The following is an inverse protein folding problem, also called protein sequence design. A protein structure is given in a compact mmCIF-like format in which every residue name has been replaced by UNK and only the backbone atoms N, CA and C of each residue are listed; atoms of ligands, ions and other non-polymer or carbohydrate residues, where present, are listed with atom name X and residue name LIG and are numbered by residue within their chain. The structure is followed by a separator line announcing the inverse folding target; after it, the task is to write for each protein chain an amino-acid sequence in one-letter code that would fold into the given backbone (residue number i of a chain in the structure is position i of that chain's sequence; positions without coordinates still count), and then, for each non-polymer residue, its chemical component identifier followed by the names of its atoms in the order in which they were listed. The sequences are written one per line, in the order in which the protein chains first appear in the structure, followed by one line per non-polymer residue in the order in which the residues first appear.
data_IF_572383673459
#
_entry.id   IF_572383673459
#
_cell.length_a   1.000
_cell.length_b   1.000
_cell.length_c   1.000
_cell.angle_alpha   90.00
_cell.angle_beta   90.00
_cell.angle_gamma   90.00
#
_symmetry.space_group_name_H-M   'P 1'
#
loop_
_entity.id
_entity.type
_entity.pdbx_description
1 polymer ?
#
# COMPACT_ATOMS: atom_id res chain seq x y z
N UNK A 1 -21.81 3.42 0.73
CA UNK A 1 -22.64 4.15 -0.57
C UNK A 1 -21.72 3.85 -2.17
N UNK A 2 -22.12 3.81 -3.45
CA UNK A 2 -21.27 4.15 -4.39
C UNK A 2 -20.69 5.11 -4.49
N UNK A 3 -19.21 5.33 -5.09
CA UNK A 3 -18.50 6.70 -4.97
C UNK A 3 -18.79 7.55 -4.03
N UNK A 4 -17.91 6.68 -2.64
CA UNK A 4 -17.89 7.24 -1.40
C UNK A 4 -16.48 6.60 -1.38
N UNK A 5 -15.25 7.47 -1.58
CA UNK A 5 -14.12 6.70 -1.41
C UNK A 5 -13.56 7.03 0.14
N UNK A 6 -13.97 8.33 0.51
CA UNK A 6 -13.86 9.33 1.61
C UNK A 6 -14.46 8.22 2.55
N UNK A 7 -15.30 7.19 2.34
CA UNK A 7 -15.64 6.50 3.53
C UNK A 7 -14.72 4.73 3.13
N UNK A 8 -13.88 4.91 2.53
CA UNK A 8 -12.86 3.51 2.12
C UNK A 8 -11.53 4.30 3.06
N UNK A 9 -11.46 3.35 4.34
CA UNK A 9 -10.39 3.32 4.89
C UNK A 9 -8.84 3.37 4.11
N UNK A 10 -8.46 2.80 2.68
CA UNK A 10 -8.27 2.43 2.51
C UNK A 10 -7.19 3.43 1.07
N UNK A 11 -7.99 4.78 1.41
CA UNK A 11 -7.54 5.68 0.81
C UNK A 11 -6.88 6.30 1.39
N UNK A 12 -7.17 6.79 2.69
CA UNK A 12 -6.43 6.97 3.82
C UNK A 12 -4.80 6.29 3.83
N UNK A 13 -4.64 5.05 3.49
CA UNK A 13 -3.09 4.43 3.40
C UNK A 13 -2.60 4.39 2.15
N UNK A 14 -3.53 4.67 1.38
CA UNK A 14 -2.82 4.96 0.15
C UNK A 14 -2.31 6.67 -0.33
N UNK A 15 -3.33 7.31 0.36
CA UNK A 15 -3.07 8.78 0.45
C UNK A 15 -1.20 8.84 1.21
N UNK A 16 -0.91 8.32 2.28
CA UNK A 16 0.31 8.20 3.10
C UNK A 16 1.30 7.58 2.34
N UNK A 17 0.93 6.23 1.38
CA UNK A 17 1.82 5.69 0.83
C UNK A 17 2.48 6.26 -0.16
N UNK A 18 1.42 6.39 -0.78
CA UNK A 18 1.96 7.45 -2.16
C UNK A 18 3.16 9.24 -1.47
N UNK A 19 2.56 9.46 -0.74
CA UNK A 19 3.57 10.60 0.48
C UNK A 19 5.06 10.06 0.13
N UNK A 20 4.78 8.51 0.99
CA UNK A 20 6.62 8.28 1.10
C UNK A 20 7.27 7.86 -0.19
N UNK A 21 6.62 7.90 -1.44
CA UNK A 21 7.11 7.74 -2.79
C UNK A 21 7.29 8.51 -3.34
N UNK A 22 6.27 9.95 -3.12
CA UNK A 22 6.88 10.87 -3.76
C UNK A 22 8.22 11.69 -4.03
N UNK A 23 9.42 11.70 -2.68
CA UNK A 23 10.33 12.11 -3.05
C UNK A 23 11.32 10.96 -4.49
N UNK A 24 10.81 9.79 -4.38
CA UNK A 24 11.28 8.90 -5.63
C UNK A 24 10.87 8.95 -6.68
N UNK A 25 10.17 9.91 -7.48
CA UNK A 25 9.56 10.15 -8.69
C UNK A 25 9.44 8.95 -9.78
N UNK A 26 10.63 8.33 -9.36
CA UNK A 26 11.46 7.22 -10.55
C UNK A 26 12.01 6.29 -10.29
N UNK A 27 11.90 4.99 -10.63
CA UNK A 27 11.56 3.53 -9.64
C UNK A 27 12.53 2.74 -11.11
N UNK A 28 13.12 1.95 -11.72
CA UNK A 28 14.01 1.08 -12.47
C UNK A 28 13.11 -0.13 -13.30
N UNK A 29 11.74 -0.32 -12.44
CA UNK A 29 11.04 -1.48 -12.68
C UNK A 29 9.70 -1.77 -11.53
N UNK A 30 9.00 -2.43 -11.71
CA UNK A 30 7.81 -2.68 -11.22
C UNK A 30 8.18 -3.52 -9.85
N UNK A 31 9.16 -4.12 -9.61
CA UNK A 31 10.08 -4.85 -8.87
C UNK A 31 10.20 -3.92 -7.41
N UNK A 32 11.34 -3.02 -8.49
CA UNK A 32 11.55 -1.57 -7.11
C UNK A 32 10.57 -1.15 -6.56
N UNK A 33 9.40 -0.77 -7.40
CA UNK A 33 8.38 0.25 -6.84
C UNK A 33 7.56 -0.77 -6.04
N UNK A 34 7.36 -2.49 -6.55
CA UNK A 34 6.75 -3.19 -4.91
C UNK A 34 7.70 -2.52 -3.97
N UNK A 35 8.94 -3.20 -4.05
CA UNK A 35 9.61 -3.25 -2.61
C UNK A 35 9.92 -1.87 -1.56
N UNK A 36 9.49 -0.80 -2.71
CA UNK A 36 9.44 0.64 -2.14
C UNK A 36 7.45 0.83 -1.10
N UNK A 37 6.87 -0.26 -2.03
CA UNK A 37 5.50 0.10 -1.61
C UNK A 37 5.44 -1.08 -0.31
N UNK A 38 5.98 -1.46 -0.01
CA UNK A 38 6.04 -2.66 0.64
C UNK A 38 6.96 -1.73 2.06
N UNK A 39 8.08 -1.45 1.56
CA UNK A 39 8.95 -0.75 3.33
C UNK A 39 7.40 0.73 3.56
N UNK A 40 6.93 1.38 2.71
CA UNK A 40 6.28 2.02 3.17
C UNK A 40 5.11 2.17 3.89
N UNK A 41 4.62 0.63 3.14
CA UNK A 41 3.37 -0.16 4.73
C UNK A 41 3.79 -0.43 6.06
N UNK A 42 4.90 -1.35 5.61
CA UNK A 42 5.87 -1.43 6.70
C UNK A 42 5.92 0.09 7.87
N UNK A 43 6.63 1.18 7.17
CA UNK A 43 6.74 2.32 7.88
C UNK A 43 5.37 2.88 8.88
N UNK A 44 4.35 2.44 7.84
CA UNK A 44 3.19 3.11 8.65
C UNK A 44 2.62 2.04 9.33
N UNK A 45 3.36 0.89 10.14
CA UNK A 45 2.81 -0.09 10.99
C UNK A 45 2.25 -1.27 10.15
N UNK A 46 2.30 -1.38 9.11
CA UNK A 46 1.21 -2.40 8.54
C UNK A 46 2.26 -4.08 8.61
N UNK A 47 1.33 -4.85 8.69
CA UNK A 47 1.85 -6.37 8.99
C UNK A 47 0.96 -7.16 8.31
N UNK A 48 2.35 -8.23 7.24
CA UNK A 48 2.06 -9.27 6.14
C UNK A 48 1.14 -9.95 6.83
N UNK A 49 -0.23 -10.33 6.74
CA UNK A 49 -1.15 -10.84 6.80
C UNK A 49 -0.38 -12.59 5.95
N UNK A 50 -0.50 -13.64 6.61
CA UNK A 50 -0.26 -14.69 5.68
C UNK A 50 -1.53 -15.40 6.65
N UNK A 51 -2.48 -14.71 5.45
CA UNK A 51 -3.74 -15.38 4.82
C UNK A 51 -3.90 -16.95 4.45
N UNK A 52 -3.84 -17.83 5.45
CA UNK A 52 -3.59 -19.68 5.62
C UNK A 52 -4.84 -19.37 4.46
N UNK A 53 -5.26 -19.91 3.13
CA UNK A 53 -6.05 -20.27 2.32
C UNK A 53 -6.20 -21.94 3.02
N UNK A 54 -6.72 -22.11 4.70
CA UNK A 54 -7.77 -23.25 4.84
C UNK A 54 -8.68 -23.50 3.04
N UNK A 55 -8.47 -24.50 2.69
CA UNK A 55 -9.73 -24.54 1.16
C UNK A 55 -11.20 -24.67 1.60
N UNK A 56 -11.92 -24.10 0.75
CA UNK A 56 -13.34 -24.91 0.97
C UNK A 56 -13.31 -24.93 -0.42
#
# INVERSE_FOLDING_TARGET
PRYSPHLNPMEGVWRRVKGFLMPRRHYGGVEELREAVVQALKALGGVELKILGEGT
#
